data_IF_336597629225
#
_entry.id   IF_336597629225
#
_cell.length_a   1.000
_cell.length_b   1.000
_cell.length_c   1.000
_cell.angle_alpha   90.00
_cell.angle_beta   90.00
_cell.angle_gamma   90.00
#
_symmetry.space_group_name_H-M   'P 1'
#
loop_
_entity.id
_entity.type
_entity.pdbx_description
1 polymer ?
#
# COMPACT_ATOMS: atom_id res chain seq x y z
N UNK A 1 -28.52 14.62 -5.41
CA UNK A 1 -28.35 14.32 -6.72
C UNK A 1 -26.54 14.24 -7.02
N UNK A 2 -26.68 13.85 -7.51
CA UNK A 2 -24.66 13.72 -8.15
C UNK A 2 -24.41 14.91 -8.09
N UNK A 3 -24.96 15.98 -8.83
CA UNK A 3 -24.34 17.30 -8.91
C UNK A 3 -23.66 18.15 -7.54
N UNK A 4 -24.35 17.68 -6.42
CA UNK A 4 -24.36 18.13 -4.76
C UNK A 4 -23.53 17.47 -4.19
N UNK A 5 -23.13 15.69 -4.55
CA UNK A 5 -21.95 15.36 -3.92
C UNK A 5 -20.47 15.82 -4.83
N UNK A 6 -20.71 16.18 -6.03
CA UNK A 6 -19.79 16.45 -6.72
C UNK A 6 -19.40 17.88 -5.77
N UNK A 7 -20.08 18.75 -5.61
CA UNK A 7 -19.96 20.45 -5.01
C UNK A 7 -19.02 19.83 -3.56
N UNK A 8 -19.94 19.07 -2.99
CA UNK A 8 -19.45 18.73 -2.05
C UNK A 8 -17.75 17.86 -1.76
N UNK A 9 -17.57 16.90 -2.65
CA UNK A 9 -16.63 16.38 -2.61
C UNK A 9 -15.25 17.82 -2.96
N UNK A 10 -15.63 18.44 -3.56
CA UNK A 10 -14.81 19.67 -4.42
C UNK A 10 -14.78 20.87 -3.26
N UNK A 11 -15.35 20.88 -2.46
CA UNK A 11 -15.15 21.75 -1.14
C UNK A 11 -14.68 20.81 0.15
N UNK A 12 -15.03 20.04 0.65
CA UNK A 12 -14.22 19.18 1.22
C UNK A 12 -13.29 18.03 1.06
N UNK A 13 -12.49 17.53 1.73
CA UNK A 13 -11.28 16.77 1.66
C UNK A 13 -11.92 15.22 2.15
N UNK A 14 -12.34 14.46 1.20
CA UNK A 14 -12.65 13.16 1.70
C UNK A 14 -11.41 12.56 2.06
N UNK A 15 -10.31 12.61 1.07
CA UNK A 15 -9.05 12.07 2.59
C UNK A 15 -8.54 13.09 3.05
N UNK A 16 -8.80 13.61 4.05
CA UNK A 16 -8.35 14.39 5.36
C UNK A 16 -8.06 13.06 6.21
N UNK A 17 -6.78 13.55 6.93
CA UNK A 17 -6.20 12.72 8.01
C UNK A 17 -7.31 12.05 8.97
N UNK A 18 -8.38 12.63 9.39
CA UNK A 18 -9.25 12.56 10.50
C UNK A 18 -10.72 11.63 9.78
N UNK A 19 -10.40 11.34 8.60
CA UNK A 19 -11.26 10.16 8.25
C UNK A 19 -10.40 8.77 7.31
N UNK A 20 -9.07 9.03 7.46
CA UNK A 20 -8.20 7.67 7.23
C UNK A 20 -9.05 6.56 8.03
N UNK A 21 -8.57 6.17 9.07
CA UNK A 21 -9.44 4.90 9.91
C UNK A 21 -10.51 4.98 9.57
N UNK A 22 -11.62 5.69 9.04
CA UNK A 22 -13.08 5.16 8.52
C UNK A 22 -12.74 4.14 7.43
N UNK A 23 -12.04 4.83 6.52
CA UNK A 23 -11.86 4.42 5.03
C UNK A 23 -11.61 3.07 5.41
N UNK A 24 -9.96 2.69 6.48
CA UNK A 24 -10.06 1.04 6.43
C UNK A 24 -11.38 -0.06 7.60
N UNK A 25 -11.39 0.71 8.28
CA UNK A 25 -12.90 0.09 8.78
C UNK A 25 -13.79 -0.09 7.76
N UNK A 26 -14.45 0.37 6.60
CA UNK A 26 -15.21 0.14 5.56
C UNK A 26 -14.72 -1.05 5.04
N UNK A 27 -13.53 -0.59 4.50
CA UNK A 27 -13.26 -1.46 3.27
C UNK A 27 -12.66 -2.67 3.27
N UNK A 28 -12.14 -2.78 4.96
CA UNK A 28 -11.28 -4.01 4.94
C UNK A 28 -11.82 -4.81 5.95
N UNK A 29 -12.70 -4.44 6.86
CA UNK A 29 -13.45 -5.09 7.72
C UNK A 29 -14.69 -6.18 7.53
N UNK A 30 -14.74 -6.49 6.49
CA UNK A 30 -15.59 -7.57 5.90
C UNK A 30 -14.95 -8.65 6.38
N UNK A 31 -14.21 -9.30 7.08
CA UNK A 31 -13.41 -10.48 7.55
C UNK A 31 -12.30 -11.15 6.78
N UNK A 32 -11.24 -11.59 6.78
CA UNK A 32 -10.08 -12.10 6.18
C UNK A 32 -10.68 -13.37 5.85
N UNK A 33 -11.57 -14.16 5.68
CA UNK A 33 -11.49 -15.07 5.43
C UNK A 33 -12.35 -15.09 3.36
N UNK A 34 -13.06 -13.90 3.03
CA UNK A 34 -13.11 -13.23 2.19
C UNK A 34 -11.99 -13.57 1.36
N UNK A 35 -11.33 -12.69 1.94
CA UNK A 35 -9.51 -12.25 1.34
C UNK A 35 -8.75 -13.61 1.33
N UNK A 36 -9.09 -14.51 1.93
CA UNK A 36 -7.98 -15.88 2.19
C UNK A 36 -8.28 -16.74 0.78
N UNK A 37 -9.64 -16.71 0.65
CA UNK A 37 -10.32 -17.37 -0.61
C UNK A 37 -10.39 -17.25 -1.60
N UNK A 38 -10.06 -15.47 -1.97
CA UNK A 38 -9.64 -14.48 -3.24
C UNK A 38 -8.38 -14.82 -3.57
N UNK A 39 -7.61 -14.14 -2.86
CA UNK A 39 -6.09 -13.61 -2.56
C UNK A 39 -5.41 -14.77 -3.18
N UNK A 40 -4.01 -14.50 -3.52
CA UNK A 40 -2.68 -15.41 -3.18
C UNK A 40 -2.48 -16.01 -1.82
N UNK A 41 -1.40 -16.68 -1.61
CA UNK A 41 -1.40 -17.05 -0.28
C UNK A 41 -0.87 -16.38 0.83
N UNK A 42 0.32 -14.92 0.23
CA UNK A 42 0.68 -13.58 0.36
C UNK A 42 -0.63 -12.56 0.84
N UNK A 43 -1.68 -12.57 0.47
CA UNK A 43 -2.95 -11.91 0.71
C UNK A 43 -2.68 -10.26 0.00
N UNK A 44 -2.55 -10.79 -1.36
CA UNK A 44 -1.71 -9.74 -2.02
C UNK A 44 -2.92 -8.75 -2.83
N UNK A 45 -3.14 -7.57 -2.37
CA UNK A 45 -4.98 -7.13 -3.23
C UNK A 45 -4.47 -6.26 -4.18
N UNK A 46 -3.53 -6.57 -5.17
CA UNK A 46 -3.31 -5.84 -6.12
C UNK A 46 -2.83 -6.42 -7.70
N UNK A 47 -3.07 -5.96 -8.89
CA UNK A 47 -2.35 -7.10 -9.64
C UNK A 47 -0.96 -7.63 -9.49
N UNK A 48 -1.04 -8.38 -9.88
CA UNK A 48 0.18 -9.75 -10.13
C UNK A 48 0.67 -9.22 -11.53
N UNK A 49 2.13 -9.75 -11.39
CA UNK A 49 3.14 -9.72 -12.83
C UNK A 49 3.35 -11.04 -13.79
N UNK A 50 2.23 -11.11 -14.88
CA UNK A 50 1.99 -12.39 -15.47
C UNK A 50 2.84 -12.85 -16.88
N UNK A 51 4.26 -12.67 -16.49
CA UNK A 51 5.03 -12.69 -17.71
C UNK A 51 5.75 -14.12 -18.12
N UNK A 52 5.64 -14.68 -17.23
CA UNK A 52 5.75 -16.38 -16.77
C UNK A 52 5.01 -17.00 -15.99
N UNK A 53 4.40 -15.71 -15.03
CA UNK A 53 3.43 -16.96 -13.96
C UNK A 53 2.39 -17.81 -14.59
N UNK A 54 2.27 -18.96 -14.25
CA UNK A 54 0.90 -19.67 -14.45
C UNK A 54 0.07 -19.80 -13.36
N UNK A 55 0.03 -19.63 -12.40
CA UNK A 55 -0.82 -19.44 -11.53
C UNK A 55 -0.81 -17.59 -10.66
N UNK A 56 -1.66 -17.48 -9.82
CA UNK A 56 -1.89 -16.40 -9.21
C UNK A 56 -1.01 -16.19 -8.19
N UNK A 57 -0.53 -16.90 -7.15
CA UNK A 57 1.01 -16.95 -6.23
C UNK A 57 2.13 -16.90 -6.89
N UNK A 58 2.59 -17.71 -8.18
CA UNK A 58 3.51 -17.04 -8.76
C UNK A 58 3.52 -15.71 -9.36
N UNK A 59 2.37 -15.26 -10.03
CA UNK A 59 2.14 -13.76 -10.75
C UNK A 59 2.83 -12.69 -9.64
N UNK A 60 1.85 -12.59 -8.04
CA UNK A 60 1.99 -12.17 -7.13
C UNK A 60 4.01 -11.83 -6.43
N UNK A 61 4.39 -13.23 -6.29
CA UNK A 61 5.53 -13.30 -5.83
C UNK A 61 6.87 -12.60 -7.34
N UNK A 62 6.23 -12.85 -8.36
CA UNK A 62 6.68 -12.16 -9.51
C UNK A 62 6.76 -10.50 -9.63
N UNK A 63 5.77 -10.16 -9.58
CA UNK A 63 5.36 -8.86 -8.63
C UNK A 63 6.52 -8.41 -7.81
N UNK A 64 6.13 -8.83 -6.40
CA UNK A 64 7.22 -8.81 -5.32
C UNK A 64 8.63 -8.72 -5.72
N UNK A 65 8.87 -9.76 -5.98
CA UNK A 65 10.49 -9.92 -6.79
C UNK A 65 10.57 -8.56 -7.46
N UNK A 66 9.70 -8.41 -8.43
CA UNK A 66 10.42 -7.13 -9.30
C UNK A 66 10.50 -5.88 -8.38
N UNK A 67 9.44 -5.65 -7.71
CA UNK A 67 9.24 -4.55 -6.78
C UNK A 67 10.88 -4.36 -6.09
N UNK A 68 11.22 -5.31 -5.71
CA UNK A 68 12.90 -5.37 -4.91
C UNK A 68 13.66 -5.19 -5.84
N UNK A 69 13.98 -5.83 -6.87
CA UNK A 69 15.00 -5.36 -8.03
C UNK A 69 15.09 -4.19 -8.48
N UNK A 70 13.59 -3.74 -8.47
CA UNK A 70 13.79 -2.05 -9.41
C UNK A 70 14.17 -1.10 -8.58
N UNK A 71 13.66 -1.47 -6.65
CA UNK A 71 14.75 -0.36 -6.29
C UNK A 71 16.31 -0.64 -5.43
N UNK A 72 16.51 -1.43 -6.54
CA UNK A 72 17.71 -2.74 -5.69
C UNK A 72 17.89 -2.86 -4.20
N UNK A 73 17.08 -3.53 -3.80
CA UNK A 73 16.78 -3.92 -2.29
C UNK A 73 18.62 -4.64 -1.99
N UNK A 74 19.20 -4.62 -0.73
CA UNK A 74 20.34 -4.70 -0.08
C UNK A 74 19.51 -5.39 1.04
N UNK A 75 20.56 -6.74 1.66
CA UNK A 75 20.24 -7.15 2.60
C UNK A 75 20.38 -5.94 4.06
N UNK A 76 19.84 -6.10 5.02
CA UNK A 76 19.82 -5.18 6.28
C UNK A 76 19.19 -3.54 5.66
N UNK A 77 19.07 -3.56 4.50
CA UNK A 77 18.34 -2.11 4.56
C UNK A 77 17.24 -1.89 5.30
N UNK A 78 16.57 -0.66 5.42
CA UNK A 78 15.33 -0.12 6.47
C UNK A 78 14.28 0.22 5.12
N UNK A 79 13.01 -0.52 4.45
CA UNK A 79 12.67 0.09 3.92
C UNK A 79 11.19 0.26 4.59
N UNK A 80 10.26 1.47 4.32
CA UNK A 80 9.18 2.16 4.44
C UNK A 80 7.91 1.66 3.33
N UNK A 81 6.78 1.06 3.67
CA UNK A 81 6.00 0.14 3.30
C UNK A 81 4.60 0.99 3.10
N UNK A 82 4.18 2.06 2.83
CA UNK A 82 3.16 2.79 2.86
C UNK A 82 1.72 2.41 2.25
N UNK A 83 0.66 1.97 3.35
CA UNK A 83 -0.53 0.97 2.67
C UNK A 83 0.14 -0.67 2.73
N UNK A 84 0.54 -0.95 3.29
CA UNK A 84 1.18 -2.12 3.71
C UNK A 84 0.04 -3.45 3.66
N UNK A 85 -0.70 -3.53 3.70
CA UNK A 85 -1.97 -3.77 3.75
C UNK A 85 -2.05 -5.09 4.95
N UNK A 86 -1.75 -6.57 4.37
CA UNK A 86 -1.59 -7.54 5.18
C UNK A 86 -0.04 -8.32 5.34
N UNK A 87 0.75 -7.05 4.58
CA UNK A 87 2.26 -7.15 4.44
C UNK A 87 2.73 -8.29 3.91
N UNK A 88 2.05 -8.48 2.45
CA UNK A 88 2.94 -9.45 1.41
C UNK A 88 4.28 -8.85 1.14
N UNK A 89 4.14 -7.28 0.71
CA UNK A 89 5.76 -6.94 0.47
C UNK A 89 6.31 -7.18 1.45
N UNK A 90 5.91 -6.99 2.84
CA UNK A 90 6.95 -6.60 4.20
C UNK A 90 7.36 -7.93 4.37
N UNK A 91 6.40 -9.28 4.10
CA UNK A 91 7.58 -10.27 4.31
C UNK A 91 8.25 -10.93 3.77
N UNK A 92 7.61 -10.52 2.14
CA UNK A 92 8.35 -11.27 0.95
C UNK A 92 10.05 -10.42 0.87
N UNK A 93 10.12 -9.31 1.27
CA UNK A 93 11.22 -8.40 1.40
C UNK A 93 12.04 -8.72 2.54
N UNK A 94 11.58 -8.82 3.79
CA UNK A 94 12.29 -9.71 4.61
C UNK A 94 13.25 -11.03 4.53
N UNK A 95 12.03 -12.30 4.11
CA UNK A 95 12.32 -13.21 4.02
C UNK A 95 13.33 -13.82 2.59
N UNK A 96 12.99 -12.97 1.31
CA UNK A 96 14.28 -13.06 0.49
C UNK A 96 15.48 -12.21 0.21
N UNK A 97 15.37 -11.16 1.10
CA UNK A 97 16.62 -10.72 0.84
C UNK A 97 16.96 -9.97 1.96
N UNK A 98 16.39 -10.21 3.38
CA UNK A 98 16.53 -10.20 4.46
C UNK A 98 16.25 -8.70 4.97
N UNK A 99 15.72 -7.82 4.56
CA UNK A 99 15.40 -6.35 4.73
C UNK A 99 14.66 -6.10 5.96
N UNK A 100 14.41 -5.19 6.71
CA UNK A 100 14.40 -4.39 7.58
C UNK A 100 12.90 -3.68 7.02
N UNK A 101 11.63 -4.51 7.15
CA UNK A 101 10.50 -3.50 6.78
C UNK A 101 9.48 -2.68 7.69
N UNK A 102 9.21 -1.89 7.72
CA UNK A 102 8.73 -0.75 8.59
C UNK A 102 6.67 -0.77 7.61
N UNK A 103 5.94 -0.93 7.84
CA UNK A 103 5.35 -1.12 7.14
C UNK A 103 3.90 -0.22 7.70
N UNK A 104 3.19 0.16 7.12
CA UNK A 104 1.73 1.21 7.95
C UNK A 104 0.85 0.95 7.07
N UNK A 105 -0.62 0.86 7.96
CA UNK A 105 -1.66 0.20 7.62
C UNK A 105 -2.82 1.13 8.59
N UNK A 106 -3.89 1.59 7.79
CA UNK A 106 -4.95 2.50 8.82
C UNK A 106 -5.99 1.33 8.98
N UNK A 107 -6.04 -0.19 8.86
CA UNK A 107 -6.37 -0.53 9.18
C UNK A 107 -6.19 -2.07 10.34
N UNK A 108 -6.67 -1.61 11.16
CA UNK A 108 -6.46 -2.73 12.70
C UNK A 108 -6.57 -4.36 12.14
N UNK A 109 -7.22 -4.63 11.72
CA UNK A 109 -7.43 -6.58 11.17
C UNK A 109 -6.13 -6.75 10.06
N UNK A 110 -5.77 -5.53 9.00
CA UNK A 110 -4.80 -6.34 8.43
C UNK A 110 -3.10 -6.06 9.68
N UNK A 111 -3.24 -4.90 10.50
CA UNK A 111 -2.22 -4.97 11.27
C UNK A 111 -2.26 -6.33 12.39
N UNK A 112 -3.52 -6.41 13.01
CA UNK A 112 -3.13 -7.97 13.68
C UNK A 112 -3.18 -9.37 12.61
N UNK A 113 -3.49 -9.47 11.88
CA UNK A 113 -3.16 -10.78 10.88
C UNK A 113 -1.56 -10.88 10.17
N UNK A 114 -1.05 -9.16 9.81
CA UNK A 114 0.37 -9.20 9.16
C UNK A 114 0.93 -9.39 10.44
N UNK A 115 0.93 -8.97 11.61
CA UNK A 115 1.81 -9.16 12.91
C UNK A 115 1.82 -10.14 13.50
N UNK A 116 0.61 -11.29 13.50
CA UNK A 116 0.64 -13.09 13.18
C UNK A 116 1.42 -13.64 12.42
N UNK A 117 1.42 -13.16 11.11
CA UNK A 117 1.66 -13.95 9.66
C UNK A 117 3.68 -13.77 9.52
N UNK A 118 3.90 -12.50 10.52
CA UNK A 118 5.15 -12.50 9.99
C UNK A 118 6.28 -11.89 11.51
N UNK A 119 5.61 -12.32 12.55
CA UNK A 119 5.99 -12.79 13.80
C UNK A 119 7.63 -12.95 13.86
N UNK A 120 8.19 -13.48 13.41
CA UNK A 120 9.16 -14.14 12.99
C UNK A 120 10.36 -13.62 12.34
N UNK A 121 9.92 -12.33 11.61
CA UNK A 121 10.37 -11.70 10.67
C UNK A 121 10.87 -10.35 10.84
N UNK A 122 11.90 -9.65 10.56
CA UNK A 122 12.45 -7.96 10.55
C UNK A 122 11.53 -7.26 10.45
N UNK A 123 10.22 -7.58 10.39
CA UNK A 123 9.14 -6.47 10.10
C UNK A 123 8.54 -5.68 11.33
N UNK A 124 7.93 -4.86 11.27
CA UNK A 124 7.11 -3.54 12.06
C UNK A 124 5.96 -3.49 11.14
N UNK A 125 4.89 -4.37 11.92
CA UNK A 125 3.36 -3.17 11.27
C UNK A 125 2.62 -2.37 12.45
N UNK A 126 2.01 -1.18 11.55
CA UNK A 126 2.23 0.19 12.44
C UNK A 126 0.78 0.60 12.09
N UNK A 127 -0.31 0.57 13.18
CA UNK A 127 -1.54 1.55 12.52
C UNK A 127 -1.80 2.88 12.69
N UNK A 128 -0.91 3.31 11.39
CA UNK A 128 -0.80 4.99 11.34
C UNK A 128 -0.83 5.06 9.92
N UNK A 129 -1.31 6.27 10.50
CA UNK A 129 -1.31 7.43 8.90
C UNK A 129 0.01 7.91 8.31
N UNK A 130 0.24 7.88 6.44
CA UNK A 130 0.86 8.58 6.59
C UNK A 130 1.68 9.55 6.59
N UNK A 131 1.16 10.27 6.79
CA UNK A 131 1.07 11.95 7.38
C UNK A 131 1.92 11.94 8.86
N UNK A 132 2.06 11.00 9.72
CA UNK A 132 2.75 10.95 10.82
C UNK A 132 4.35 10.44 10.20
N UNK A 133 4.72 10.01 9.46
CA UNK A 133 6.19 9.32 9.19
C UNK A 133 7.34 10.83 9.31
N UNK A 134 8.07 9.98 10.28
CA UNK A 134 8.91 11.03 10.65
C UNK A 134 10.71 10.70 10.64
N UNK A 135 10.49 9.41 10.02
CA UNK A 135 11.71 8.89 9.94
C UNK A 135 12.34 8.60 8.75
N UNK A 136 13.50 7.90 8.58
CA UNK A 136 14.13 7.87 7.15
C UNK A 136 14.53 6.47 6.73
N UNK A 137 14.60 5.98 5.85
CA UNK A 137 14.60 5.07 5.13
C UNK A 137 15.36 4.37 4.26
N UNK A 138 16.05 3.61 3.94
CA UNK A 138 16.90 3.41 2.58
C UNK A 138 15.88 3.68 1.49
N UNK A 139 14.75 2.89 1.25
CA UNK A 139 13.88 3.19 0.10
C UNK A 139 12.31 3.45 0.98
N UNK A 140 11.17 3.74 -0.25
CA UNK A 140 10.10 3.60 0.42
C UNK A 140 9.46 3.29 -1.00
N UNK A 141 8.29 2.45 -0.58
CA UNK A 141 7.55 1.38 -1.39
C UNK A 141 5.99 2.16 -1.29
N UNK A 142 5.19 1.81 -2.37
CA UNK A 142 3.64 2.36 -1.87
C UNK A 142 3.00 1.21 -3.13
N UNK A 143 1.89 0.38 -2.96
CA UNK A 143 1.63 -0.41 -4.14
C UNK A 143 -0.06 -0.78 -3.58
N UNK A 144 -0.48 0.13 -4.70
CA UNK A 144 -1.89 -0.10 -5.08
C UNK A 144 -2.50 0.48 -3.32
N UNK A 145 -2.00 2.33 -2.91
CA UNK A 145 -2.50 2.37 -1.83
C UNK A 145 -2.93 4.03 -2.26
N UNK A 146 -2.30 4.72 -3.59
CA UNK A 146 -2.32 6.04 -3.87
C UNK A 146 -3.64 6.73 -4.50
N UNK A 147 -4.37 5.28 -4.89
CA UNK A 147 -5.64 5.58 -5.57
C UNK A 147 -6.96 5.85 -4.80
N UNK A 148 -6.37 5.98 -3.22
CA UNK A 148 -6.84 6.27 -2.15
C UNK A 148 -6.99 7.47 -1.45
N UNK A 149 -6.16 7.77 -2.03
CA UNK A 149 -4.78 9.59 -0.66
C UNK A 149 -5.82 10.95 -1.90
N UNK A 150 -6.80 10.58 -2.84
CA UNK A 150 -7.08 11.90 -3.14
C UNK A 150 -6.83 12.82 -4.02
N UNK A 151 -6.85 13.50 -4.72
CA UNK A 151 -6.13 14.54 -5.78
C UNK A 151 -5.58 15.70 -4.78
N UNK A 152 -6.11 16.00 -4.22
CA UNK A 152 -5.58 16.97 -3.04
C UNK A 152 -4.65 16.82 -2.25
N UNK A 153 -4.65 15.45 -2.00
CA UNK A 153 -3.85 15.08 -0.94
C UNK A 153 -2.29 14.96 -1.66
N UNK A 154 -2.25 15.03 -3.31
CA UNK A 154 -0.84 13.71 -3.84
C UNK A 154 -0.05 14.61 -3.75
N UNK A 155 0.07 16.03 -3.80
CA UNK A 155 1.57 16.72 -3.43
C UNK A 155 1.92 16.22 -1.68
N UNK A 156 1.29 16.47 -0.61
CA UNK A 156 1.52 15.76 0.48
C UNK A 156 2.00 14.48 0.60
N UNK A 157 1.43 13.51 -0.05
CA UNK A 157 1.65 12.31 -0.10
C UNK A 157 3.06 11.84 -0.88
N UNK A 158 3.46 12.73 -1.79
CA UNK A 158 5.04 12.67 -2.47
C UNK A 158 6.16 13.60 -1.27
N UNK A 159 5.35 14.43 -0.42
CA UNK A 159 6.46 15.06 0.35
C UNK A 159 6.69 14.56 1.41
N UNK A 160 6.01 13.32 1.05
CA UNK A 160 6.20 12.09 2.66
C UNK A 160 7.20 11.66 2.38
N UNK A 161 6.84 11.10 1.12
CA UNK A 161 7.61 9.93 0.55
C UNK A 161 9.28 10.52 0.73
N UNK A 162 9.35 11.62 -0.46
CA UNK A 162 10.80 12.43 -0.27
C UNK A 162 10.98 12.55 1.29
N UNK A 163 10.29 12.88 2.18
CA UNK A 163 10.70 13.60 3.30
C UNK A 163 11.46 12.03 4.14
N UNK A 164 10.73 11.19 3.74
CA UNK A 164 11.02 9.45 4.05
C UNK A 164 12.46 9.21 3.77
N UNK A 165 13.08 9.30 2.57
CA UNK A 165 13.68 8.68 1.86
C UNK A 165 15.48 9.27 2.65
N UNK A 166 16.47 8.72 2.81
CA UNK A 166 17.64 8.76 2.96
C UNK A 166 18.11 9.36 1.66
N UNK A 167 19.70 10.20 1.62
CA UNK A 167 20.03 10.70 0.50
C UNK A 167 20.45 9.24 -0.50
N UNK A 168 20.06 8.88 -1.92
CA UNK A 168 20.35 8.18 -2.98
C UNK A 168 19.19 7.07 -2.74
N UNK A 169 18.42 7.20 -1.84
CA UNK A 169 17.48 6.63 -1.60
C UNK A 169 16.07 6.56 -2.71
N UNK A 170 15.72 5.01 -3.01
CA UNK A 170 14.35 5.40 -4.31
C UNK A 170 12.85 5.06 -3.41
N UNK A 171 12.28 6.16 -4.36
CA UNK A 171 10.86 5.46 -3.99
C UNK A 171 10.09 5.03 -5.40
N UNK A 172 9.34 3.86 -4.81
CA UNK A 172 8.60 3.24 -5.38
C UNK A 172 7.33 2.94 -5.52
N UNK A 173 6.69 3.77 -6.42
CA UNK A 173 5.15 4.16 -6.80
C UNK A 173 4.47 3.27 -7.61
N UNK A 174 3.41 2.14 -7.05
CA UNK A 174 2.57 1.05 -7.84
C UNK A 174 1.15 1.42 -7.69
N UNK A 175 0.82 1.85 -8.64
CA UNK A 175 -1.07 2.46 -8.17
C UNK A 175 -1.47 2.38 -10.11
N UNK A 176 -2.83 2.12 -10.16
CA UNK A 176 -3.61 2.27 -11.15
C UNK A 176 -4.04 3.68 -12.20
N UNK A 177 -3.78 3.41 -13.09
CA UNK A 177 -3.49 4.55 -14.17
C UNK A 177 -4.56 4.32 -15.15
N UNK A 178 -4.72 5.77 -15.76
CA UNK A 178 -5.64 5.84 -16.94
C UNK A 178 -4.93 6.65 -17.96
N UNK A 179 -5.25 5.87 -19.29
CA UNK A 179 -4.57 7.52 -20.27
C UNK A 179 -5.70 8.36 -20.69
N UNK A 180 -6.93 8.40 -19.50
CA UNK A 180 -8.27 10.05 -19.86
C UNK A 180 -8.37 10.01 -18.69
N UNK A 181 -8.58 11.65 -18.37
CA UNK A 181 -8.88 11.95 -17.18
C UNK A 181 -10.15 11.78 -16.75
N UNK A 182 -10.40 10.83 -15.89
CA UNK A 182 -12.23 10.41 -15.23
C UNK A 182 -12.82 11.66 -14.86
N UNK A 183 -14.13 12.34 -15.05
CA UNK A 183 -14.64 13.12 -14.11
C UNK A 183 -15.45 12.61 -12.90
N UNK A 184 -15.86 11.36 -13.46
CA UNK A 184 -16.80 10.40 -12.25
C UNK A 184 -16.39 9.12 -12.01
N UNK A 185 -16.72 8.47 -11.51
CA UNK A 185 -16.61 7.37 -11.38
C UNK A 185 -17.58 6.60 -12.24
N UNK A 186 -17.12 5.17 -12.65
CA UNK A 186 -18.64 3.91 -13.12
C UNK A 186 -19.47 3.99 -11.70
N UNK A 187 -20.75 4.03 -12.56
CA UNK A 187 -22.01 3.91 -11.29
C UNK A 187 -21.72 2.25 -11.02
N UNK A 188 -21.08 1.60 -11.59
CA UNK A 188 -21.01 0.12 -10.90
C UNK A 188 -19.93 0.33 -9.69
N UNK A 189 -18.77 1.16 -9.70
CA UNK A 189 -17.55 1.04 -8.87
C UNK A 189 -18.07 2.41 -7.72
N UNK A 190 -19.17 3.23 -8.13
CA UNK A 190 -19.30 4.87 -6.96
C UNK A 190 -20.41 4.14 -6.29
#
# INVERSE_FOLDING_TARGET
>A
GIALKIAFNFVLNPGRKSKSFEIGKKHYDIGNDLYRAMLDKRLTYTCGYWETAEDLDAAQEAKLELVCRKIGLKREQRILDIGSGWGSFMGYAAERYGAHVVGITVSKEQKELADKLYKNLPVETRLQDYRDINEKFDHVVSLGMFEHVGYKNYSTFMQVAHNALKDGGLFLLHTIGGNRSVRATDPWIG
#
